data_IF_957918820993
#
_entry.id   IF_957918820993
#
_cell.length_a   1.000
_cell.length_b   1.000
_cell.length_c   1.000
_cell.angle_alpha   90.00
_cell.angle_beta   90.00
_cell.angle_gamma   90.00
#
_symmetry.space_group_name_H-M   'P 1'
#
loop_
_entity.id
_entity.type
_entity.pdbx_description
1 polymer ?
#
# COMPACT_ATOMS: atom_id res chain seq x y z
N UNK A 1 23.23 39.50 -27.75
CA UNK A 1 21.31 39.79 -28.40
C UNK A 1 20.65 38.45 -27.78
N UNK A 2 21.44 37.38 -28.30
CA UNK A 2 20.20 36.19 -27.85
C UNK A 2 20.29 35.52 -26.88
N UNK A 3 21.42 35.71 -25.78
CA UNK A 3 21.41 35.02 -24.73
C UNK A 3 20.46 35.68 -23.30
N UNK A 4 20.86 37.65 -24.07
CA UNK A 4 19.17 38.01 -23.21
C UNK A 4 17.84 37.88 -23.44
N UNK A 5 17.73 37.55 -24.92
CA UNK A 5 16.23 37.05 -25.00
C UNK A 5 15.82 36.19 -24.38
N UNK A 6 16.93 34.71 -24.34
CA UNK A 6 16.70 33.66 -23.77
C UNK A 6 16.78 33.62 -21.94
N UNK A 7 17.44 34.94 -21.41
CA UNK A 7 16.59 35.63 -20.33
C UNK A 7 15.70 35.62 -19.83
N UNK A 8 15.18 36.52 -20.81
CA UNK A 8 14.19 37.23 -20.36
C UNK A 8 13.11 36.00 -20.67
N UNK A 9 13.22 35.44 -21.56
CA UNK A 9 11.96 33.69 -21.78
C UNK A 9 11.84 33.17 -20.95
N UNK A 10 12.68 32.98 -20.09
CA UNK A 10 13.16 32.22 -19.01
C UNK A 10 12.46 32.84 -17.88
N UNK A 11 12.45 34.24 -17.37
CA UNK A 11 12.01 34.59 -16.48
C UNK A 11 10.78 34.62 -16.63
N UNK A 12 10.21 34.87 -17.31
CA UNK A 12 8.76 35.36 -17.95
C UNK A 12 7.64 33.87 -17.73
N UNK A 13 8.54 32.85 -18.70
CA UNK A 13 8.04 31.79 -17.97
C UNK A 13 7.70 31.22 -16.28
N UNK A 14 8.85 31.35 -15.81
CA UNK A 14 9.04 31.62 -14.01
C UNK A 14 7.77 32.06 -14.16
N UNK A 15 7.77 33.56 -14.22
CA UNK A 15 6.61 34.78 -13.69
C UNK A 15 5.01 33.90 -13.83
N UNK A 16 5.17 33.61 -15.29
CA UNK A 16 3.71 33.06 -15.40
C UNK A 16 3.48 31.95 -14.61
N UNK A 17 4.77 30.73 -14.19
CA UNK A 17 4.18 29.83 -13.93
C UNK A 17 4.00 29.85 -12.25
N UNK A 18 4.60 31.03 -11.79
CA UNK A 18 4.59 31.30 -10.42
C UNK A 18 3.09 32.12 -10.07
N UNK A 19 2.55 33.05 -10.96
CA UNK A 19 1.33 33.36 -11.25
C UNK A 19 0.06 31.87 -11.15
N UNK A 20 0.29 31.39 -12.21
CA UNK A 20 -0.90 30.13 -12.13
C UNK A 20 -0.95 29.14 -10.66
N UNK A 21 0.40 29.17 -10.00
CA UNK A 21 0.69 28.33 -8.88
C UNK A 21 -0.31 29.13 -7.72
N UNK A 22 0.05 30.02 -7.80
CA UNK A 22 -0.79 30.94 -6.72
C UNK A 22 -2.18 30.77 -7.10
N UNK A 23 -2.30 31.49 -8.33
CA UNK A 23 -3.61 31.42 -8.40
C UNK A 23 -4.75 30.13 -8.12
N UNK A 24 -4.11 28.91 -8.32
CA UNK A 24 -4.34 27.19 -8.53
C UNK A 24 -4.74 27.41 -7.06
N UNK A 25 -4.22 28.24 -5.97
CA UNK A 25 -3.70 27.92 -4.52
C UNK A 25 -4.77 28.60 -3.69
N UNK A 26 -4.97 29.94 -4.47
CA UNK A 26 -6.07 31.05 -4.34
C UNK A 26 -7.60 30.51 -4.99
N UNK A 27 -8.14 30.08 -6.12
CA UNK A 27 -9.52 29.63 -6.31
C UNK A 27 -9.71 28.42 -5.70
N UNK A 28 -10.32 28.06 -4.29
CA UNK A 28 -10.72 27.27 -3.44
C UNK A 28 -11.74 26.11 -4.79
N UNK A 29 -12.10 24.92 -3.77
CA UNK A 29 -12.93 23.68 -4.72
C UNK A 29 -13.80 24.23 -5.55
N UNK A 30 -14.12 25.23 -5.99
CA UNK A 30 -15.83 25.48 -6.17
C UNK A 30 -15.58 25.68 -8.19
N UNK A 31 -15.02 25.18 -8.91
CA UNK A 31 -15.00 24.62 -10.49
C UNK A 31 -14.99 23.07 -10.19
N UNK A 32 -16.26 23.07 -11.04
CA UNK A 32 -16.65 21.43 -11.54
C UNK A 32 -15.21 20.94 -12.56
N UNK A 33 -14.58 20.33 -12.08
CA UNK A 33 -13.74 19.25 -13.00
C UNK A 33 -14.24 18.96 -13.85
N UNK A 34 -13.92 18.87 -15.17
CA UNK A 34 -14.39 18.21 -16.00
C UNK A 34 -14.36 16.67 -15.95
N UNK A 35 -15.22 15.99 -15.35
CA UNK A 35 -15.81 14.76 -15.03
C UNK A 35 -16.40 13.68 -15.59
N UNK A 36 -15.38 12.73 -16.38
CA UNK A 36 -15.37 11.81 -17.79
C UNK A 36 -16.89 10.75 -17.34
N UNK A 37 -17.94 10.76 -18.65
CA UNK A 37 -19.20 10.46 -18.54
C UNK A 37 -19.29 9.34 -17.50
N UNK A 38 -20.48 9.21 -17.29
CA UNK A 38 -21.30 8.69 -15.51
C UNK A 38 -21.22 7.41 -16.57
N UNK A 39 -20.53 6.21 -16.01
CA UNK A 39 -20.79 5.14 -16.25
C UNK A 39 -22.43 4.49 -15.86
N UNK A 40 -23.15 3.97 -17.13
CA UNK A 40 -24.48 3.08 -16.74
C UNK A 40 -24.26 2.09 -15.71
N UNK A 41 -25.77 1.97 -15.23
CA UNK A 41 -25.57 0.71 -14.58
C UNK A 41 -25.47 -0.87 -15.12
N UNK A 42 -25.75 -0.75 -16.10
CA UNK A 42 -25.33 -1.81 -17.33
C UNK A 42 -23.70 -2.22 -17.25
N UNK A 43 -22.98 -0.83 -16.66
CA UNK A 43 -21.14 -1.22 -17.08
C UNK A 43 -20.77 -0.60 -15.52
N UNK A 44 -21.68 -0.65 -14.78
CA UNK A 44 -21.04 -1.15 -13.44
C UNK A 44 -20.07 -2.11 -13.55
N UNK A 45 -19.12 -2.28 -12.54
CA UNK A 45 -18.30 -2.84 -12.26
C UNK A 45 -18.35 -4.15 -10.85
N UNK A 46 -18.61 -5.52 -10.89
CA UNK A 46 -19.27 -5.92 -9.84
C UNK A 46 -18.63 -6.02 -8.57
N UNK A 47 -18.62 -5.08 -7.33
CA UNK A 47 -18.42 -5.07 -6.31
C UNK A 47 -17.87 -5.84 -5.39
N UNK A 48 -17.05 -6.25 -4.50
CA UNK A 48 -16.60 -7.36 -3.78
C UNK A 48 -16.14 -7.11 -2.03
N UNK A 49 -16.40 -7.19 -0.96
CA UNK A 49 -16.05 -7.46 0.29
C UNK A 49 -15.16 -6.95 0.57
N UNK A 50 -14.29 -6.28 1.36
CA UNK A 50 -12.51 -6.27 2.08
C UNK A 50 -13.17 -6.37 3.18
N UNK A 51 -12.92 -7.66 3.96
CA UNK A 51 -12.95 -7.39 5.46
C UNK A 51 -11.38 -7.36 6.15
N UNK A 52 -10.75 -7.08 5.54
CA UNK A 52 -9.25 -6.83 5.76
C UNK A 52 -7.91 -5.96 5.57
N UNK A 53 -7.33 -5.70 6.10
CA UNK A 53 -6.39 -4.53 5.96
C UNK A 53 -5.32 -5.12 5.05
N UNK A 54 -4.97 -6.14 5.71
CA UNK A 54 -3.23 -7.21 5.65
C UNK A 54 -3.90 -8.43 4.19
N UNK A 55 -3.07 -8.61 3.30
CA UNK A 55 -3.59 -9.73 2.41
C UNK A 55 -2.99 -11.13 2.97
N UNK A 56 -3.75 -11.75 2.41
CA UNK A 56 -3.86 -13.31 3.68
C UNK A 56 -2.44 -13.85 3.27
N UNK A 57 -1.92 -14.03 2.38
CA UNK A 57 -0.46 -14.49 1.94
C UNK A 57 0.78 -13.78 2.67
N UNK A 58 0.74 -12.89 2.82
CA UNK A 58 1.63 -11.93 3.73
C UNK A 58 2.09 -12.76 5.10
N UNK A 59 1.25 -13.33 5.39
CA UNK A 59 1.39 -14.66 6.89
C UNK A 59 2.59 -15.18 6.54
N UNK A 60 2.48 -15.65 5.31
CA UNK A 60 3.13 -17.33 4.66
C UNK A 60 4.64 -16.89 3.83
N UNK A 61 4.85 -15.44 3.27
CA UNK A 61 5.91 -14.73 2.71
C UNK A 61 6.51 -14.10 4.22
N UNK A 62 5.54 -13.96 5.30
CA UNK A 62 6.65 -13.79 6.25
C UNK A 62 7.49 -14.74 7.13
N UNK A 63 6.65 -16.02 7.43
CA UNK A 63 7.62 -17.14 7.70
C UNK A 63 8.52 -17.41 6.89
N UNK A 64 8.61 -17.45 5.65
CA UNK A 64 9.45 -17.81 4.74
C UNK A 64 10.22 -16.93 4.74
N UNK A 65 10.40 -15.65 5.09
CA UNK A 65 11.08 -14.36 5.06
C UNK A 65 12.16 -14.58 6.38
N UNK A 66 11.37 -14.77 8.03
CA UNK A 66 11.51 -15.20 8.89
C UNK A 66 12.43 -16.34 9.21
N UNK A 67 12.79 -16.69 8.43
CA UNK A 67 13.63 -18.21 8.29
C UNK A 67 14.60 -18.79 7.53
N UNK A 68 14.40 -17.55 6.32
CA UNK A 68 15.65 -17.61 4.92
C UNK A 68 16.42 -16.16 5.24
N UNK A 69 15.68 -15.61 6.36
CA UNK A 69 16.78 -14.31 6.78
C UNK A 69 16.35 -13.09 5.27
N UNK A 70 15.68 -14.21 4.21
CA UNK A 70 15.67 -12.34 2.92
C UNK A 70 14.53 -11.83 3.14
N UNK A 71 14.21 -10.29 3.20
CA UNK A 71 13.57 -9.67 3.03
C UNK A 71 12.63 -9.58 1.84
N UNK A 72 11.72 -8.38 1.80
CA UNK A 72 11.13 -8.63 0.77
C UNK A 72 11.35 -7.95 -0.82
N UNK A 73 12.39 -7.01 0.01
CA UNK A 73 13.48 -5.80 -1.04
C UNK A 73 14.74 -6.63 -1.77
N UNK A 74 14.72 -8.19 -1.31
CA UNK A 74 15.54 -8.84 -1.45
C UNK A 74 17.16 -8.83 -0.31
N UNK A 75 17.07 -7.54 0.86
CA UNK A 75 17.82 -7.88 1.43
C UNK A 75 18.07 -8.65 2.40
N UNK A 76 19.25 -9.04 2.84
CA UNK A 76 19.24 -9.82 4.34
C UNK A 76 18.81 -9.09 5.87
N UNK A 77 17.90 -10.03 6.36
CA UNK A 77 17.49 -9.38 7.66
C UNK A 77 19.09 -9.53 8.90
N UNK A 78 19.13 -8.69 9.24
CA UNK A 78 20.52 -8.27 10.64
C UNK A 78 20.02 -9.50 11.80
N UNK A 79 18.71 -9.27 12.10
CA UNK A 79 18.18 -10.31 13.13
C UNK A 79 18.25 -11.46 13.05
N UNK A 80 18.26 -12.68 14.43
CA UNK A 80 18.44 -14.14 14.56
C UNK A 80 17.41 -14.68 13.85
N UNK A 81 17.58 -15.54 12.69
CA UNK A 81 16.44 -16.26 11.88
C UNK A 81 15.55 -16.90 12.54
N UNK A 82 14.40 -17.33 12.55
CA UNK A 82 13.50 -18.00 12.98
C UNK A 82 13.77 -19.66 12.55
N UNK A 83 14.10 -20.75 13.66
CA UNK A 83 14.72 -21.75 13.27
C UNK A 83 13.83 -22.77 12.47
N UNK A 84 14.32 -23.70 11.41
CA UNK A 84 12.91 -24.38 10.96
C UNK A 84 12.17 -25.32 11.83
N UNK A 85 12.81 -26.19 12.85
CA UNK A 85 12.19 -26.86 14.12
C UNK A 85 11.39 -26.20 14.95
N UNK A 86 11.15 -24.81 14.94
CA UNK A 86 10.34 -23.76 15.42
C UNK A 86 9.17 -24.12 14.38
N UNK A 87 9.07 -23.40 13.36
CA UNK A 87 8.10 -23.83 11.98
C UNK A 87 6.80 -24.70 12.93
N UNK A 88 7.58 -25.77 12.93
CA UNK A 88 6.51 -26.73 13.28
C UNK A 88 5.66 -27.03 14.78
N UNK A 89 6.04 -26.13 15.57
CA UNK A 89 5.92 -25.70 16.56
C UNK A 89 4.02 -24.72 16.25
N UNK A 90 4.46 -23.61 15.14
CA UNK A 90 3.51 -22.88 15.43
C UNK A 90 1.96 -23.83 14.97
N UNK A 91 2.52 -25.26 14.09
CA UNK A 91 1.02 -25.58 14.00
C UNK A 91 0.73 -27.02 14.72
N UNK A 92 1.15 -26.88 15.90
CA UNK A 92 0.59 -27.50 17.04
C UNK A 92 -0.30 -26.88 17.94
N UNK A 93 -1.39 -27.31 18.73
CA UNK A 93 -1.59 -26.73 19.95
C UNK A 93 -0.85 -26.63 20.75
N UNK A 94 -0.69 -25.44 21.58
CA UNK A 94 0.17 -25.10 23.04
C UNK A 94 -0.36 -26.31 23.61
N UNK A 95 -1.39 -26.99 23.94
CA UNK A 95 -1.48 -28.18 25.13
C UNK A 95 -0.64 -29.19 25.02
N UNK A 96 0.15 -29.40 23.59
CA UNK A 96 0.87 -30.46 23.41
C UNK A 96 1.96 -30.22 23.46
N UNK A 97 2.70 -29.10 23.75
CA UNK A 97 4.57 -28.64 24.09
C UNK A 97 4.47 -27.22 25.13
N UNK A 98 3.84 -26.67 25.40
CA UNK A 98 4.05 -25.46 26.16
C UNK A 98 3.82 -25.61 27.47
N UNK A 99 4.56 -25.37 28.67
CA UNK A 99 3.95 -25.07 29.72
C UNK A 99 2.82 -24.35 30.21
N UNK A 100 2.78 -24.38 31.42
CA UNK A 100 1.71 -23.23 31.65
C UNK A 100 2.39 -22.16 32.11
N UNK A 101 1.60 -21.00 32.00
CA UNK A 101 0.13 -21.36 31.62
C UNK A 101 -0.29 -21.27 30.33
N UNK A 102 0.65 -21.31 29.40
CA UNK A 102 0.68 -20.98 28.20
C UNK A 102 -0.44 -22.49 27.37
N UNK A 103 -0.43 -23.90 27.63
CA UNK A 103 -0.73 -25.07 27.54
C UNK A 103 -2.11 -24.71 27.86
N UNK A 104 -2.81 -23.81 28.68
CA UNK A 104 -4.11 -23.63 28.48
C UNK A 104 -5.14 -22.39 28.33
N UNK A 105 -4.33 -21.63 27.37
CA UNK A 105 -4.35 -20.18 26.72
C UNK A 105 -5.86 -20.90 26.14
N UNK A 106 -7.06 -19.70 26.24
CA UNK A 106 -8.04 -19.98 25.58
C UNK A 106 -8.28 -20.05 24.58
N UNK A 107 -9.38 -20.55 23.68
CA UNK A 107 -9.67 -20.05 22.21
C UNK A 107 -9.67 -18.42 22.04
N UNK A 108 -9.58 -17.89 20.64
CA UNK A 108 -9.60 -16.73 20.26
C UNK A 108 -11.91 -17.02 20.41
N UNK A 109 -11.63 -15.74 20.59
CA UNK A 109 -13.21 -14.73 20.97
C UNK A 109 -13.80 -14.88 19.79
N UNK A 110 -14.31 -16.02 19.21
CA UNK A 110 -15.34 -15.64 17.64
C UNK A 110 -16.24 -15.22 18.07
N UNK A 111 -16.88 -14.46 19.28
CA UNK A 111 -18.00 -13.27 19.82
C UNK A 111 -17.37 -12.51 20.31
N UNK A 112 -17.31 -10.82 20.32
CA UNK A 112 -16.87 -9.95 21.20
C UNK A 112 -17.64 -10.50 22.53
N UNK A 113 -16.94 -10.11 23.65
CA UNK A 113 -16.92 -10.52 25.09
C UNK A 113 -17.90 -11.93 25.87
N UNK A 114 -17.76 -13.28 24.28
CA UNK A 114 -17.32 -14.08 25.15
C UNK A 114 -16.15 -14.53 24.82
N UNK A 115 -15.43 -15.44 26.00
CA UNK A 115 -14.26 -15.88 25.94
C UNK A 115 -13.93 -17.53 24.62
N UNK A 116 -13.38 -17.89 23.66
CA UNK A 116 -13.35 -18.46 22.95
C UNK A 116 -13.48 -20.38 23.86
N UNK A 117 -14.58 -20.84 23.95
CA UNK A 117 -14.90 -22.65 24.69
C UNK A 117 -14.23 -23.13 23.96
N UNK A 118 -13.08 -24.27 24.54
CA UNK A 118 -12.46 -25.24 24.29
C UNK A 118 -10.91 -24.70 24.41
N UNK A 119 -10.12 -25.78 23.63
CA UNK A 119 -8.29 -25.68 24.08
C UNK A 119 -8.10 -24.65 22.88
N UNK A 120 -7.12 -23.64 23.23
CA UNK A 120 -6.67 -23.00 21.87
C UNK A 120 -6.25 -23.60 20.65
N UNK A 121 -6.55 -23.18 19.41
CA UNK A 121 -6.21 -23.96 18.25
C UNK A 121 -4.58 -23.13 18.01
N UNK A 122 -3.84 -23.66 16.89
CA UNK A 122 -2.17 -23.75 16.80
C UNK A 122 -2.22 -22.43 16.51
N UNK A 123 -0.93 -21.93 17.11
CA UNK A 123 -0.64 -20.40 16.50
C UNK A 123 -0.62 -19.78 14.79
N UNK A 124 -0.68 -20.78 14.08
CA UNK A 124 -1.05 -20.60 12.65
C UNK A 124 -2.26 -20.24 12.55
N UNK A 125 -3.21 -20.66 13.09
CA UNK A 125 -4.71 -20.42 13.13
C UNK A 125 -5.08 -19.40 13.92
N UNK A 126 -4.54 -19.16 14.55
CA UNK A 126 -4.68 -17.96 15.55
C UNK A 126 -4.34 -16.41 15.20
N UNK A 127 -2.85 -16.53 13.99
CA UNK A 127 -2.59 -15.49 13.70
C UNK A 127 -3.43 -15.33 12.09
N UNK A 128 -3.51 -16.53 11.30
CA UNK A 128 -4.70 -16.32 10.25
C UNK A 128 -6.00 -16.12 10.50
N UNK A 129 -6.66 -16.17 11.48
CA UNK A 129 -7.79 -15.55 12.03
C UNK A 129 -7.51 -14.12 12.18
N UNK A 130 -6.55 -13.66 13.00
CA UNK A 130 -6.92 -12.08 12.56
C UNK A 130 -6.62 -11.71 11.10
N UNK A 131 -5.81 -12.06 10.10
CA UNK A 131 -5.61 -11.93 8.87
C UNK A 131 -6.83 -11.82 8.09
N UNK A 132 -7.41 -13.02 7.79
CA UNK A 132 -8.94 -12.94 7.36
C UNK A 132 -10.04 -12.17 7.61
N UNK A 133 -9.76 -11.42 8.61
CA UNK A 133 -10.79 -10.26 9.11
C UNK A 133 -12.19 -11.04 9.36
N UNK A 134 -11.98 -12.52 9.71
CA UNK A 134 -13.21 -12.94 10.61
C UNK A 134 -13.99 -12.33 11.96
N UNK A 135 -12.76 -11.91 12.33
CA UNK A 135 -13.14 -11.42 14.20
C UNK A 135 -13.67 -10.04 13.65
N UNK A 136 -13.43 -9.44 12.66
CA UNK A 136 -14.12 -8.29 12.47
C UNK A 136 -15.30 -8.27 12.13
N UNK A 137 -15.52 -9.25 11.21
CA UNK A 137 -17.18 -9.88 10.74
C UNK A 137 -17.82 -9.80 12.31
N UNK A 138 -17.20 -10.79 13.17
CA UNK A 138 -17.87 -11.01 14.73
C UNK A 138 -18.13 -9.87 15.31
N UNK A 139 -17.16 -9.25 15.04
CA UNK A 139 -17.29 -7.63 15.97
C UNK A 139 -18.55 -6.59 15.36
N UNK A 140 -19.08 -7.27 14.41
CA UNK A 140 -20.21 -6.76 13.56
C UNK A 140 -19.33 -5.52 12.74
N UNK A 141 -18.37 -4.81 12.26
CA UNK A 141 -18.02 -4.12 10.90
C UNK A 141 -17.90 -5.02 10.32
N UNK A 142 -18.93 -4.12 9.23
CA UNK A 142 -19.59 -4.64 8.17
C UNK A 142 -18.11 -4.43 7.29
N UNK A 143 -17.43 -4.98 6.26
CA UNK A 143 -16.59 -4.71 5.44
C UNK A 143 -16.51 -3.85 4.60
N UNK A 144 -15.45 -3.00 3.36
CA UNK A 144 -15.70 -2.13 2.72
C UNK A 144 -15.84 -2.93 1.36
N UNK A 145 -16.91 -2.60 0.46
CA UNK A 145 -17.20 -2.80 -0.81
C UNK A 145 -16.48 -1.73 -1.62
N UNK A 146 -15.79 -2.70 -2.56
CA UNK A 146 -14.77 -1.90 -3.50
C UNK A 146 -14.95 -2.64 -4.88
N UNK A 147 -14.35 -1.88 -6.21
CA UNK A 147 -14.90 -2.64 -7.31
C UNK A 147 -13.61 -4.08 -7.38
N UNK A 148 -14.30 -4.96 -8.02
CA UNK A 148 -13.25 -5.93 -8.10
C UNK A 148 -11.88 -5.77 -8.62
N UNK A 149 -11.78 -4.97 -9.51
CA UNK A 149 -10.47 -4.07 -10.45
C UNK A 149 -9.43 -4.17 -9.04
N UNK A 150 -9.82 -2.82 -8.58
CA UNK A 150 -9.44 -2.10 -7.01
C UNK A 150 -8.89 -3.35 -6.88
N UNK A 151 -9.52 -4.55 -6.35
CA UNK A 151 -9.32 -5.55 -5.21
C UNK A 151 -8.41 -6.08 -5.55
N UNK A 152 -8.04 -6.54 -7.11
CA UNK A 152 -6.98 -7.03 -7.85
C UNK A 152 -5.54 -6.01 -7.74
N UNK A 153 -5.75 -4.83 -8.46
CA UNK A 153 -4.67 -4.14 -8.22
C UNK A 153 -4.03 -3.79 -6.62
N UNK A 154 -4.73 -3.86 -5.54
CA UNK A 154 -5.04 -3.42 -4.12
C UNK A 154 -3.49 -4.30 -4.12
N UNK A 155 -4.35 -6.12 -4.83
CA UNK A 155 -3.61 -7.28 -4.36
C UNK A 155 -1.97 -7.14 -5.07
N UNK A 156 -1.76 -6.64 -6.20
CA UNK A 156 -1.08 -7.14 -7.00
C UNK A 156 0.13 -5.68 -6.34
N UNK A 157 -0.13 -4.53 -6.26
CA UNK A 157 0.21 -3.26 -5.15
C UNK A 157 1.02 -3.97 -4.46
N UNK A 158 0.12 -4.67 -3.79
CA UNK A 158 0.44 -5.22 -1.85
C UNK A 158 2.15 -5.55 -1.95
N UNK A 159 1.54 -6.58 -3.05
CA UNK A 159 3.00 -7.88 -2.98
C UNK A 159 4.06 -7.08 -4.35
N UNK A 160 4.05 -5.99 -4.70
CA UNK A 160 4.79 -5.06 -5.62
C UNK A 160 5.24 -5.76 -6.70
N UNK A 161 3.65 -6.16 -7.43
CA UNK A 161 3.92 -6.86 -8.44
C UNK A 161 3.24 -6.03 -9.78
N UNK A 162 3.70 -5.66 -10.22
CA UNK A 162 3.24 -4.61 -11.80
C UNK A 162 1.62 -4.62 -11.79
N UNK A 163 1.22 -3.70 -11.73
CA UNK A 163 -0.36 -3.70 -11.56
C UNK A 163 -1.12 -4.45 -13.65
N UNK A 164 0.14 -4.01 -14.35
CA UNK A 164 -0.08 -4.11 -15.78
C UNK A 164 1.58 -5.09 -16.27
N UNK A 165 1.20 -6.42 -16.96
CA UNK A 165 3.16 -6.40 -17.42
C UNK A 165 3.45 -5.77 -18.37
N UNK A 166 4.74 -5.59 -18.76
CA UNK A 166 5.21 -5.16 -19.99
C UNK A 166 4.93 -5.56 -21.15
N UNK A 167 4.23 -7.17 -21.59
CA UNK A 167 3.71 -7.70 -22.70
C UNK A 167 2.49 -7.13 -22.80
N UNK A 168 1.24 -7.35 -21.42
CA UNK A 168 -0.20 -6.79 -21.69
C UNK A 168 -0.17 -5.36 -21.80
N UNK A 169 1.07 -4.15 -21.51
CA UNK A 169 0.60 -3.32 -21.54
C UNK A 169 0.87 -2.82 -23.03
N UNK A 170 2.04 -3.43 -23.64
CA UNK A 170 1.89 -3.09 -25.55
C UNK A 170 0.86 -4.42 -26.45
N UNK A 171 0.38 -5.41 -26.04
CA UNK A 171 -0.59 -5.79 -26.04
C UNK A 171 -2.07 -5.17 -26.55
N UNK A 172 -2.06 -4.45 -25.86
CA UNK A 172 -3.52 -3.29 -25.52
C UNK A 172 -2.74 -2.02 -25.77
N UNK A 173 -1.60 -1.61 -26.78
CA UNK A 173 -1.28 -0.30 -27.03
C UNK A 173 -1.44 0.53 -26.02
N UNK A 174 -1.19 1.04 -25.11
CA UNK A 174 -1.40 2.02 -23.79
C UNK A 174 -0.09 2.82 -24.24
N UNK A 175 0.54 2.80 -24.86
CA UNK A 175 1.71 3.73 -25.53
C UNK A 175 0.75 4.73 -26.41
N UNK A 176 -0.15 4.17 -27.08
CA UNK A 176 -1.14 4.38 -28.40
C UNK A 176 -1.97 5.75 -27.97
N UNK A 177 -1.83 7.30 -28.95
CA UNK A 177 -3.11 8.16 -28.50
C UNK A 177 -4.58 7.47 -28.09
N UNK A 178 -4.94 6.84 -28.80
CA UNK A 178 -6.35 6.60 -28.60
C UNK A 178 -6.43 5.45 -27.42
N UNK A 179 -5.80 5.06 -26.94
CA UNK A 179 -5.78 4.34 -25.82
C UNK A 179 -5.30 4.96 -24.30
N UNK A 180 -5.32 6.61 -24.34
CA UNK A 180 -5.08 7.09 -23.05
C UNK A 180 -5.26 7.17 -22.18
N UNK A 181 -7.09 7.32 -22.51
CA UNK A 181 -8.08 6.89 -21.31
C UNK A 181 -7.44 5.94 -20.40
N UNK A 182 -7.29 4.90 -20.87
CA UNK A 182 -7.19 3.84 -20.59
C UNK A 182 -6.11 3.70 -20.04
N UNK A 183 -4.53 4.14 -20.62
CA UNK A 183 -3.64 3.99 -19.81
C UNK A 183 -3.59 4.82 -18.64
N UNK A 184 -4.26 5.83 -18.65
CA UNK A 184 -4.36 6.56 -17.31
C UNK A 184 -5.15 6.38 -16.55
N UNK A 185 -6.28 6.03 -16.86
CA UNK A 185 -7.02 5.18 -15.86
C UNK A 185 -6.61 3.99 -15.11
N UNK A 186 -5.56 2.81 -15.29
CA UNK A 186 -4.61 2.30 -15.01
C UNK A 186 -3.67 2.95 -13.98
N UNK A 187 -3.29 3.48 -14.57
CA UNK A 187 -2.16 4.59 -13.67
C UNK A 187 -2.70 5.19 -12.21
N UNK A 188 -4.09 5.74 -12.47
CA UNK A 188 -5.28 6.19 -11.29
C UNK A 188 -5.03 5.10 -10.47
N UNK A 189 -5.21 3.79 -10.44
CA UNK A 189 -5.54 2.70 -9.97
C UNK A 189 -4.86 2.68 -8.92
N UNK A 190 -3.54 2.47 -9.12
CA UNK A 190 -2.48 2.55 -8.74
C UNK A 190 -2.42 3.69 -7.60
N UNK A 191 -2.56 4.83 -7.88
CA UNK A 191 -2.78 5.87 -7.09
C UNK A 191 -3.86 5.51 -5.96
N UNK A 192 -5.13 4.97 -6.82
CA UNK A 192 -6.41 5.14 -5.50
C UNK A 192 -6.01 4.05 -4.98
N UNK A 193 -5.08 3.31 -4.88
CA UNK A 193 -4.46 1.79 -3.90
C UNK A 193 -4.01 2.51 -2.57
N UNK A 194 -3.36 3.25 -3.01
CA UNK A 194 -2.37 4.80 -2.20
C UNK A 194 -3.44 5.26 -1.39
N UNK A 195 -4.40 6.15 -2.11
CA UNK A 195 -5.36 6.99 -1.19
C UNK A 195 -6.48 6.29 -0.26
N UNK A 196 -6.56 4.67 -0.54
CA UNK A 196 -7.35 3.80 0.09
C UNK A 196 -6.36 3.50 1.16
N UNK A 197 -5.68 3.11 1.16
CA UNK A 197 -4.41 2.77 2.49
C UNK A 197 -4.00 4.22 2.99
N UNK A 198 -4.43 5.39 2.78
CA UNK A 198 -4.42 6.47 3.76
C UNK A 198 -5.48 7.04 4.27
N UNK A 199 -6.86 6.00 4.04
CA UNK A 199 -7.82 6.54 4.91
C UNK A 199 -7.87 6.23 6.87
N UNK A 200 -8.06 6.74 7.35
CA UNK A 200 -8.04 7.14 9.26
C UNK A 200 -8.56 5.47 9.27
N UNK A 201 -9.98 5.22 8.84
CA UNK A 201 -10.38 3.94 9.49
C UNK A 201 -9.68 2.44 8.76
N UNK A 202 -9.26 2.32 7.28
CA UNK A 202 -8.13 1.67 7.00
C UNK A 202 -6.91 1.12 7.46
N UNK A 203 -6.11 2.72 8.03
CA UNK A 203 -4.70 2.95 8.74
C UNK A 203 -4.98 2.22 10.33
N UNK A 204 -6.41 2.19 10.99
CA UNK A 204 -6.68 1.77 11.94
C UNK A 204 -6.96 0.29 12.20
N UNK A 205 -7.23 -0.37 10.76
CA UNK A 205 -7.24 -1.57 10.99
C UNK A 205 -6.34 -2.60 10.76
N UNK A 206 -5.40 -1.73 9.82
CA UNK A 206 -3.73 -2.15 9.42
C UNK A 206 -3.19 -2.20 10.88
N UNK A 207 -3.10 -1.43 11.61
CA UNK A 207 -2.87 -0.93 12.99
C UNK A 207 -3.31 -2.27 13.71
N UNK A 208 -4.23 -2.18 13.80
CA UNK A 208 -5.14 -3.40 14.85
C UNK A 208 -4.52 -4.68 14.53
N UNK A 209 -4.68 -4.78 13.33
CA UNK A 209 -4.49 -6.42 12.63
C UNK A 209 -2.54 -6.78 12.87
N UNK A 210 -1.73 -5.82 12.87
CA UNK A 210 -0.26 -5.63 12.87
C UNK A 210 -0.22 -6.10 14.44
N UNK A 211 -0.99 -5.41 15.42
CA UNK A 211 -1.23 -5.11 17.00
C UNK A 211 -0.96 -6.53 17.31
N UNK A 212 -2.18 -7.46 17.43
CA UNK A 212 -3.15 -8.45 17.25
C UNK A 212 -1.60 -9.69 16.60
N UNK A 213 -1.51 -9.59 15.80
CA UNK A 213 -0.19 -10.61 14.88
C UNK A 213 0.82 -10.27 15.82
N UNK A 214 1.19 -9.41 16.22
CA UNK A 214 2.53 -9.12 17.03
C UNK A 214 2.44 -9.50 18.48
N UNK A 215 0.89 -9.26 19.04
CA UNK A 215 0.90 -10.03 20.68
C UNK A 215 0.45 -11.34 20.58
N UNK A 216 0.08 -12.37 19.26
CA UNK A 216 0.23 -13.55 19.10
C UNK A 216 1.79 -14.26 18.51
N UNK A 217 2.64 -13.41 18.05
CA UNK A 217 4.01 -14.37 18.37
C UNK A 217 4.66 -13.41 20.04
N UNK A 218 4.78 -12.84 20.16
CA UNK A 218 4.86 -12.57 21.96
C UNK A 218 4.58 -13.63 22.70
N UNK A 219 3.45 -13.95 22.65
CA UNK A 219 2.78 -15.19 23.33
C UNK A 219 3.19 -16.61 23.18
N UNK A 220 3.65 -16.74 21.64
CA UNK A 220 4.65 -17.54 21.22
C UNK A 220 5.58 -17.54 21.65
N UNK A 221 6.73 -16.55 22.27
CA UNK A 221 7.58 -16.10 21.75
C UNK A 221 8.31 -16.74 23.42
N UNK A 222 6.65 -16.42 24.38
CA UNK A 222 6.97 -16.27 25.65
C UNK A 222 6.98 -18.05 26.30
N UNK A 223 6.18 -18.83 25.81
CA UNK A 223 5.65 -19.91 25.86
C UNK A 223 7.02 -21.13 25.15
N UNK A 224 7.79 -20.66 24.17
CA UNK A 224 9.10 -20.62 24.04
C UNK A 224 10.07 -20.98 24.82
N UNK A 225 10.16 -19.37 25.14
CA UNK A 225 11.06 -19.24 26.30
C UNK A 225 10.79 -20.14 27.59
N UNK A 226 9.35 -20.53 28.36
CA UNK A 226 8.98 -20.91 29.28
C UNK A 226 9.35 -22.36 29.32
N UNK A 227 9.42 -23.21 27.84
CA UNK A 227 9.78 -24.46 27.58
C UNK A 227 11.24 -24.58 27.84
N UNK A 228 12.09 -23.42 27.27
CA UNK A 228 13.38 -23.67 27.37
C UNK A 228 13.74 -23.83 29.03
N UNK A 229 13.35 -22.57 30.00
CA UNK A 229 13.66 -22.59 30.61
C UNK A 229 13.21 -23.53 32.11
N UNK A 230 12.28 -24.44 31.73
CA UNK A 230 11.74 -25.89 32.13
C UNK A 230 12.95 -26.76 32.34
N UNK A 231 13.19 -27.05 30.83
CA UNK A 231 14.89 -27.69 30.56
C UNK A 231 15.91 -26.96 31.14
N UNK A 232 15.84 -26.42 31.76
CA UNK A 232 17.47 -25.57 32.06
C UNK A 232 18.21 -24.62 31.06
N UNK A 233 17.89 -24.98 29.92
CA UNK A 233 18.00 -24.19 28.86
C UNK A 233 18.06 -23.00 27.96
N UNK A 234 18.96 -22.21 27.83
CA UNK A 234 19.12 -20.60 27.34
C UNK A 234 18.09 -20.76 26.23
N UNK A 235 16.88 -19.71 26.69
CA UNK A 235 15.85 -19.01 25.68
C UNK A 235 16.74 -19.07 24.41
N UNK A 236 16.04 -18.95 23.69
CA UNK A 236 16.20 -18.49 21.96
C UNK A 236 17.04 -16.96 21.89
N UNK A 237 17.70 -17.04 21.15
CA UNK A 237 18.35 -15.44 20.73
C UNK A 237 17.13 -15.04 19.22
N UNK A 238 16.34 -15.45 18.90
CA UNK A 238 15.54 -14.87 17.73
C UNK A 238 14.40 -14.22 18.29
N UNK A 239 13.75 -13.59 17.91
CA UNK A 239 12.28 -13.18 18.43
C UNK A 239 11.45 -13.20 16.97
N UNK A 240 10.40 -13.73 17.11
CA UNK A 240 9.55 -13.79 16.41
C UNK A 240 8.33 -12.74 15.44
N UNK A 241 8.54 -11.44 17.23
CA UNK A 241 7.85 -10.60 16.79
C UNK A 241 8.44 -9.18 16.32
N UNK A 242 10.04 -9.67 16.81
CA UNK A 242 10.63 -8.52 16.44
C UNK A 242 11.17 -9.08 14.29
N UNK A 243 11.01 -9.77 14.02
CA UNK A 243 11.27 -10.45 12.73
C UNK A 243 9.73 -10.22 12.17
N UNK A 244 8.54 -9.58 12.41
CA UNK A 244 7.70 -9.72 11.90
C UNK A 244 7.36 -8.31 12.06
N UNK A 245 7.92 -7.53 12.91
CA UNK A 245 8.16 -6.08 12.97
C UNK A 245 9.02 -5.29 11.52
N UNK A 246 10.26 -5.91 11.67
CA UNK A 246 10.96 -5.49 10.38
C UNK A 246 10.78 -6.03 8.69
N UNK A 247 9.99 -7.29 9.16
CA UNK A 247 9.14 -7.75 7.38
C UNK A 247 8.04 -6.85 7.30
N UNK A 248 7.69 -6.18 8.11
CA UNK A 248 6.13 -5.65 7.81
C UNK A 248 6.83 -3.92 7.46
N UNK A 249 7.44 -3.66 8.18
CA UNK A 249 8.74 -2.27 7.35
C UNK A 249 9.09 -2.39 6.13
N UNK A 250 10.16 -3.71 5.91
CA UNK A 250 10.18 -3.50 4.48
C UNK A 250 9.37 -3.67 3.45
N UNK A 251 8.40 -4.56 3.56
CA UNK A 251 7.07 -4.93 3.04
C UNK A 251 6.72 -3.95 2.39
N UNK A 252 6.02 -2.88 3.41
CA UNK A 252 5.35 -1.31 3.00
C UNK A 252 6.37 -0.28 2.47
N UNK A 253 7.65 -0.27 2.50
CA UNK A 253 8.97 0.44 1.90
C UNK A 253 9.12 -0.26 0.06
N UNK A 254 9.20 -1.90 0.47
CA UNK A 254 9.15 -2.73 -1.14
C UNK A 254 7.65 -1.99 -2.17
N UNK A 255 6.82 -2.10 -1.02
CA UNK A 255 5.87 -2.18 -2.11
C UNK A 255 5.50 -0.45 -2.36
N UNK A 256 5.98 0.63 -1.68
CA UNK A 256 5.69 1.79 -1.88
C UNK A 256 6.80 1.82 -3.58
N UNK A 257 7.78 1.78 -3.38
CA UNK A 257 8.86 2.03 -4.57
C UNK A 257 8.50 1.11 -5.19
N UNK A 258 8.16 -0.14 -5.75
CA UNK A 258 7.88 -1.05 -6.30
C UNK A 258 6.51 -0.31 -7.39
N UNK A 259 5.71 0.17 -6.40
CA UNK A 259 4.71 1.15 -7.41
C UNK A 259 5.02 2.28 -7.69
N UNK A 260 5.91 3.08 -6.97
CA UNK A 260 6.15 4.58 -7.80
C UNK A 260 7.06 4.33 -8.38
N UNK A 261 8.11 3.47 -8.74
CA UNK A 261 8.42 2.91 -10.00
C UNK A 261 8.21 2.57 -11.10
N UNK A 262 7.09 1.58 -10.88
CA UNK A 262 6.31 1.46 -11.93
C UNK A 262 5.34 2.94 -12.97
N UNK A 263 5.16 3.24 -11.56
CA UNK A 263 4.14 4.59 -12.25
C UNK A 263 4.77 5.80 -12.99
N UNK A 264 6.09 5.95 -12.50
CA UNK A 264 6.94 7.24 -12.75
C UNK A 264 7.38 6.61 -13.97
N UNK A 265 7.71 5.18 -14.45
CA UNK A 265 8.21 4.85 -16.07
C UNK A 265 7.01 4.67 -16.69
N UNK A 266 5.57 4.30 -16.70
CA UNK A 266 4.90 4.67 -17.42
C UNK A 266 4.25 6.12 -17.67
N UNK A 267 4.12 6.96 -16.79
CA UNK A 267 4.28 8.14 -16.44
C UNK A 267 5.00 9.20 -18.23
N UNK A 268 6.56 8.53 -17.45
CA UNK A 268 7.74 8.98 -18.13
C UNK A 268 7.41 9.21 -19.67
N UNK A 269 6.88 7.31 -20.09
CA UNK A 269 7.11 7.32 -21.87
C UNK A 269 5.77 7.87 -22.50
N UNK A 270 4.59 8.11 -21.56
CA UNK A 270 3.19 8.73 -21.88
C UNK A 270 3.73 10.42 -22.38
N UNK A 271 4.37 11.14 -21.22
CA UNK A 271 4.86 11.97 -21.21
C UNK A 271 5.52 12.31 -22.70
N UNK A 272 6.60 11.73 -23.09
CA UNK A 272 7.76 11.52 -23.80
C UNK A 272 6.93 11.67 -24.83
N UNK A 273 5.65 10.36 -25.30
CA UNK A 273 5.36 10.78 -26.56
C UNK A 273 4.23 11.81 -26.66
N UNK A 274 3.46 12.23 -25.76
CA UNK A 274 2.49 13.31 -25.80
C UNK A 274 3.35 14.85 -25.55
N UNK A 275 4.54 15.01 -25.43
CA UNK A 275 5.23 16.23 -25.73
C UNK A 275 5.52 16.17 -26.95
N UNK A 276 6.11 14.97 -27.67
CA UNK A 276 6.34 14.91 -28.99
C UNK A 276 5.32 15.49 -29.87
N UNK A 277 4.13 14.31 -29.97
CA UNK A 277 3.01 15.10 -30.32
C UNK A 277 3.03 16.21 -30.23
N UNK A 278 2.94 16.78 -29.18
CA UNK A 278 1.96 18.26 -29.21
C UNK A 278 3.14 19.51 -29.32
N UNK A 279 4.79 18.96 -29.78
CA UNK A 279 5.10 19.76 -30.95
C UNK A 279 4.74 19.55 -31.88
N UNK A 280 4.73 18.56 -32.75
CA UNK A 280 4.30 18.42 -33.89
C UNK A 280 3.04 19.26 -34.71
N UNK A 281 1.69 19.37 -33.37
CA UNK A 281 0.58 19.88 -33.57
C UNK A 281 1.46 21.36 -33.59
N UNK A 282 1.84 21.93 -32.81
CA UNK A 282 2.63 23.15 -32.71
C UNK A 282 3.54 23.53 -33.78
N UNK A 283 3.62 22.82 -34.58
CA UNK A 283 4.62 23.14 -35.91
C UNK A 283 4.20 22.86 -36.69
N UNK A 284 3.18 21.87 -36.87
CA UNK A 284 1.86 21.74 -38.09
C UNK A 284 0.62 23.04 -38.26
N UNK A 285 0.40 24.25 -37.05
CA UNK A 285 -0.24 24.90 -36.52
C UNK A 285 -0.47 25.49 -38.56
N UNK A 286 -1.63 25.44 -38.61
CA UNK A 286 -1.86 26.38 -39.77
C UNK A 286 -1.99 28.14 -39.34
N UNK A 287 -1.39 28.63 -40.52
CA UNK A 287 -1.01 30.28 -40.93
C UNK A 287 -2.43 31.27 -40.79
N UNK A 288 -3.04 31.94 -39.88
CA UNK A 288 -4.25 32.52 -40.48
C UNK A 288 -4.03 33.49 -41.23
N UNK A 289 -3.00 34.40 -40.62
CA UNK A 289 -2.10 35.40 -41.38
C UNK A 289 -0.82 35.35 -41.02
N UNK A 290 0.03 36.65 -41.49
CA UNK A 290 1.40 36.66 -41.36
C UNK A 290 2.07 36.68 -39.95
N UNK A 291 0.63 36.83 -39.15
CA UNK A 291 1.12 37.28 -37.78
C UNK A 291 0.04 36.38 -36.91
N UNK A 292 -0.49 35.39 -36.97
CA UNK A 292 -1.46 34.54 -36.61
C UNK A 292 -1.68 33.22 -36.63
N UNK A 293 -1.22 32.21 -35.87
CA UNK A 293 -1.15 30.95 -35.99
C UNK A 293 -2.66 29.59 -35.00
N UNK A 294 -3.41 29.21 -35.21
CA UNK A 294 -3.89 28.71 -34.55
C UNK A 294 -3.65 27.61 -33.93
N UNK A 295 -3.07 27.29 -32.95
CA UNK A 295 -2.66 25.85 -32.52
C UNK A 295 -4.14 25.15 -31.79
N UNK A 296 -4.27 23.99 -32.17
CA UNK A 296 -5.22 23.01 -31.25
C UNK A 296 -5.02 23.04 -30.01
N UNK A 297 -5.33 22.96 -28.68
CA UNK A 297 -5.00 22.41 -27.47
C UNK A 297 -5.23 21.44 -27.24
N UNK A 298 -4.85 20.37 -27.80
CA UNK A 298 -4.74 18.90 -27.19
C UNK A 298 -5.36 18.81 -25.74
N UNK A 299 -6.22 18.54 -25.11
CA UNK A 299 -6.69 18.64 -23.46
C UNK A 299 -5.84 17.27 -22.64
N UNK A 300 -5.79 16.26 -23.70
CA UNK A 300 -5.08 15.15 -22.84
C UNK A 300 -3.17 15.21 -22.75
N UNK A 301 -3.06 15.93 -23.87
CA UNK A 301 -1.38 16.35 -23.88
C UNK A 301 -1.06 17.37 -22.39
N UNK A 302 -2.25 18.14 -22.52
CA UNK A 302 -2.27 19.23 -21.12
C UNK A 302 -2.21 18.39 -19.69
N UNK A 303 -2.88 17.29 -19.41
CA UNK A 303 -3.19 16.43 -18.38
C UNK A 303 -1.76 16.01 -18.01
N UNK A 304 -1.19 15.37 -18.68
CA UNK A 304 -0.38 14.27 -19.51
C UNK A 304 1.29 15.31 -18.77
N UNK A 305 1.37 16.66 -19.58
CA UNK A 305 1.80 17.59 -19.15
C UNK A 305 2.45 17.88 -17.80
N UNK A 306 1.49 18.11 -17.27
CA UNK A 306 0.78 18.37 -15.32
C UNK A 306 1.20 17.22 -15.15
N UNK A 307 1.38 16.24 -15.15
CA UNK A 307 1.19 14.59 -14.16
C UNK A 307 2.11 14.20 -13.66
N UNK A 308 3.10 14.77 -14.74
CA UNK A 308 4.82 14.07 -14.70
C UNK A 308 5.67 14.77 -13.15
N UNK A 309 5.24 15.67 -12.68
CA UNK A 309 5.58 16.77 -11.07
C UNK A 309 5.05 16.73 -10.44
N UNK A 310 3.44 16.01 -10.28
CA UNK A 310 3.14 15.83 -8.60
C UNK A 310 3.23 14.46 -8.88
N UNK A 311 3.02 13.38 -9.82
CA UNK A 311 3.05 11.85 -8.75
C UNK A 311 4.56 11.82 -8.19
N UNK A 312 5.78 12.82 -8.04
CA UNK A 312 6.67 12.26 -6.64
C UNK A 312 5.73 13.18 -5.51
N UNK A 313 4.99 14.28 -5.26
CA UNK A 313 4.23 14.68 -4.40
C UNK A 313 3.30 13.66 -3.75
N UNK A 314 2.89 12.73 -4.50
CA UNK A 314 1.66 11.94 -4.35
C UNK A 314 2.02 10.96 -3.28
N UNK A 315 3.25 10.46 -3.41
CA UNK A 315 4.03 9.37 -3.00
C UNK A 315 5.06 9.50 -1.79
N UNK A 316 5.63 10.84 -1.60
CA UNK A 316 6.05 11.33 -0.39
C UNK A 316 5.20 11.37 0.66
N UNK A 317 3.77 11.70 0.97
CA UNK A 317 3.11 11.23 1.94
C UNK A 317 2.85 10.07 2.47
N UNK A 318 2.96 8.78 1.92
CA UNK A 318 3.11 7.30 2.23
C UNK A 318 4.26 7.36 3.87
N UNK A 319 4.88 7.88 3.35
CA UNK A 319 6.43 7.52 4.57
C UNK A 319 6.08 8.64 6.38
N UNK A 320 4.63 9.24 5.80
CA UNK A 320 4.02 9.86 7.30
C UNK A 320 2.95 8.97 7.58
N UNK A 321 2.17 8.24 6.59
CA UNK A 321 1.17 7.32 6.94
C UNK A 321 2.23 6.16 8.24
N UNK A 322 3.39 5.61 7.54
CA UNK A 322 3.82 4.92 8.23
C UNK A 322 4.56 5.09 9.40
N UNK A 323 4.86 6.45 9.48
CA UNK A 323 5.33 7.12 10.87
C UNK A 323 4.03 6.86 12.06
N UNK A 324 3.30 6.79 11.30
CA UNK A 324 1.46 6.30 12.51
C UNK A 324 1.72 5.16 13.17
N UNK A 325 1.92 4.33 11.89
CA UNK A 325 1.90 2.58 12.40
C UNK A 325 2.97 2.04 13.03
N UNK A 326 4.10 2.66 13.19
CA UNK A 326 5.02 2.26 14.14
C UNK A 326 5.66 2.97 15.11
N UNK A 327 5.39 4.28 15.33
CA UNK A 327 5.47 5.39 16.74
C UNK A 327 5.12 4.47 17.68
N UNK A 328 5.83 4.45 18.49
CA UNK A 328 4.71 3.93 20.19
C UNK A 328 4.66 5.42 20.85
N UNK A 329 5.18 6.57 20.32
CA UNK A 329 4.89 7.65 20.82
C UNK A 329 3.17 8.69 19.99
N UNK A 330 2.60 7.87 19.86
CA UNK A 330 0.98 8.36 19.71
C UNK A 330 0.12 7.15 21.01
N UNK A 331 0.24 7.26 21.85
CA UNK A 331 -0.58 7.34 22.91
C UNK A 331 -1.55 8.66 23.40
N UNK A 332 -2.13 8.81 22.83
CA UNK A 332 -3.35 9.26 23.74
C UNK A 332 -4.73 9.42 23.02
N UNK A 333 -5.15 8.95 25.29
CA UNK A 333 -6.40 8.82 24.99
C UNK A 333 -7.63 7.79 25.44
N UNK A 334 -7.02 6.77 25.86
CA UNK A 334 -7.87 5.91 25.70
C UNK A 334 -7.22 4.44 26.27
N UNK A 335 -7.90 4.77 27.63
CA UNK A 335 -7.41 3.38 29.31
C UNK A 335 -7.47 2.23 28.95
N UNK A 336 -6.55 1.47 28.74
CA UNK A 336 -6.41 0.50 29.49
C UNK A 336 -5.33 -0.15 30.46
N UNK A 337 -5.87 -0.36 31.48
CA UNK A 337 -4.77 -0.74 32.84
C UNK A 337 -4.83 -2.38 32.92
N UNK A 338 -3.40 -3.05 32.51
CA UNK A 338 -3.12 -4.08 33.64
C UNK A 338 -1.57 -4.15 33.83
N UNK A 339 -1.01 -3.56 35.15
CA UNK A 339 -0.85 -4.48 35.85
C UNK A 339 0.12 -5.77 36.07
N UNK A 340 1.39 -5.20 35.55
CA UNK A 340 2.86 -5.38 36.41
C UNK A 340 2.89 -6.96 36.45
N UNK A 341 3.74 -8.02 36.87
CA UNK A 341 5.18 -6.87 37.37
C UNK A 341 5.88 -7.46 37.02
#
# INVERSE_FOLDING_TARGET
MFLKILAILATTIVVIFSTFVLIGLWVGPNHSSPTLPVIGPEDAEDRVLITTGLELPTLNLFLRAASSGRLPNGSLSPLPLFPAPELARLARPYAEWAPKPFSELPAPALVPGFPGVGVSPPVMIRAAHVMSGMEEIARGVVGREVERSFRVVKAKVWFGIAPVTDVEWRERSLDDRENIEEALAIIRQVVDVFDYLREPDVQGRLRDGHNRIWAEWDIFQDAVNAMHEAKGEKGPEWSLSQLWREYIHNHFEFMESQARAWVFQRLLALHTIWKSHFLEVLQSGHPINETQTTVRIDHHAMLILMAAPTASILFTALTDAYLMVTNPRYRRNGSMIFMRA
#
